data_IF_968725084157
#
_entry.id   IF_968725084157
#
_cell.length_a   1.000
_cell.length_b   1.000
_cell.length_c   1.000
_cell.angle_alpha   90.00
_cell.angle_beta   90.00
_cell.angle_gamma   90.00
#
_symmetry.space_group_name_H-M   'P 1'
#
loop_
_entity.id
_entity.type
_entity.pdbx_description
1 polymer ?
#
# COMPACT_ATOMS: atom_id res chain seq x y z
N UNK A 1 -30.47 -47.68 30.22
CA UNK A 1 -30.60 -45.98 29.77
C UNK A 1 -29.74 -44.85 30.18
N UNK A 2 -28.06 -45.41 30.70
CA UNK A 2 -26.83 -45.00 30.33
C UNK A 2 -25.98 -44.55 29.44
N UNK A 3 -26.54 -44.86 28.17
CA UNK A 3 -25.79 -45.28 27.39
C UNK A 3 -25.41 -44.18 26.32
N UNK A 4 -26.99 -43.62 26.10
CA UNK A 4 -27.30 -42.80 24.96
C UNK A 4 -26.98 -41.37 25.06
N UNK A 5 -26.81 -40.79 26.47
CA UNK A 5 -26.16 -39.55 26.77
C UNK A 5 -24.74 -39.49 26.35
N UNK A 6 -24.19 -40.45 25.97
CA UNK A 6 -22.50 -40.43 25.95
C UNK A 6 -22.11 -39.85 24.23
N UNK A 7 -23.29 -40.76 23.29
CA UNK A 7 -22.88 -40.35 21.97
C UNK A 7 -23.47 -38.89 21.81
N UNK A 8 -24.44 -38.12 22.52
CA UNK A 8 -24.81 -36.81 22.23
C UNK A 8 -23.86 -35.78 22.10
N UNK A 9 -22.87 -35.85 23.23
CA UNK A 9 -21.58 -35.26 23.75
C UNK A 9 -20.96 -35.34 22.55
N UNK A 10 -20.57 -36.22 21.98
CA UNK A 10 -19.46 -36.65 21.20
C UNK A 10 -19.47 -35.48 19.84
N UNK A 11 -20.66 -35.89 19.36
CA UNK A 11 -21.01 -35.16 18.10
C UNK A 11 -20.87 -34.05 18.45
N UNK A 12 -21.31 -33.34 19.18
CA UNK A 12 -21.25 -31.63 19.51
C UNK A 12 -20.04 -30.77 19.37
N UNK A 13 -18.57 -31.81 19.62
CA UNK A 13 -17.02 -31.48 19.93
C UNK A 13 -16.69 -31.42 18.63
N UNK A 14 -16.91 -32.10 17.41
CA UNK A 14 -16.28 -32.28 16.47
C UNK A 14 -16.65 -31.31 15.21
N UNK A 15 -17.88 -30.52 15.33
CA UNK A 15 -18.78 -29.43 14.65
C UNK A 15 -17.98 -27.96 14.78
N UNK A 16 -17.40 -28.04 15.70
CA UNK A 16 -16.36 -26.97 16.36
C UNK A 16 -15.80 -26.22 15.53
N UNK A 17 -15.04 -26.93 14.75
CA UNK A 17 -13.67 -26.68 13.93
C UNK A 17 -13.84 -26.04 12.81
N UNK A 18 -14.39 -25.66 11.81
CA UNK A 18 -14.74 -25.08 10.96
C UNK A 18 -15.59 -23.54 10.50
N UNK A 19 -15.94 -22.95 11.44
CA UNK A 19 -16.03 -21.18 11.60
C UNK A 19 -14.13 -20.60 11.40
N UNK A 20 -13.35 -20.81 10.46
CA UNK A 20 -12.46 -19.81 9.63
C UNK A 20 -13.24 -18.66 9.54
N UNK A 21 -13.05 -17.45 10.47
CA UNK A 21 -13.62 -16.03 10.42
C UNK A 21 -12.93 -15.78 8.79
N UNK A 22 -14.45 -15.59 7.78
CA UNK A 22 -13.65 -15.21 6.63
C UNK A 22 -13.39 -13.47 6.69
N UNK A 23 -13.84 -12.74 7.73
CA UNK A 23 -13.08 -11.52 8.01
C UNK A 23 -11.45 -11.19 8.23
N UNK A 24 -10.98 -11.97 8.70
CA UNK A 24 -9.39 -12.12 8.15
C UNK A 24 -8.86 -11.60 7.21
N UNK A 25 -9.44 -11.95 6.31
CA UNK A 25 -8.71 -11.44 4.86
C UNK A 25 -9.55 -9.69 4.51
N UNK A 26 -10.22 -9.34 5.30
CA UNK A 26 -10.67 -7.95 5.04
C UNK A 26 -9.39 -6.93 6.02
N UNK A 27 -9.21 -6.94 6.82
CA UNK A 27 -7.96 -6.56 7.80
C UNK A 27 -6.50 -6.48 6.73
N UNK A 28 -6.04 -7.35 6.27
CA UNK A 28 -4.48 -7.32 5.65
C UNK A 28 -5.02 -6.22 4.16
N UNK A 29 -6.08 -6.01 3.42
CA UNK A 29 -5.88 -5.28 2.53
C UNK A 29 -6.07 -3.56 3.06
N UNK A 30 -6.94 -3.48 3.82
CA UNK A 30 -6.78 -2.23 5.12
C UNK A 30 -5.15 -1.94 5.59
N UNK A 31 -4.85 -2.63 5.82
CA UNK A 31 -3.56 -2.47 6.89
C UNK A 31 -2.53 -2.47 6.05
N UNK A 32 -2.33 -3.05 4.64
CA UNK A 32 -1.77 -2.38 3.39
C UNK A 32 -1.94 -1.13 2.94
N UNK A 33 -3.14 -0.84 2.96
CA UNK A 33 -3.44 0.46 2.01
C UNK A 33 -3.14 1.91 2.98
N UNK A 34 -3.36 1.08 4.39
CA UNK A 34 -2.52 2.33 5.56
C UNK A 34 -1.15 2.70 5.25
N UNK A 35 -0.32 1.39 4.99
CA UNK A 35 0.77 1.49 4.81
C UNK A 35 1.34 2.06 3.77
N UNK A 36 0.84 2.26 2.63
CA UNK A 36 0.95 2.55 1.09
C UNK A 36 0.82 4.11 1.36
N UNK A 37 -0.62 4.52 1.88
CA UNK A 37 -0.91 5.63 2.08
C UNK A 37 0.07 6.79 2.70
N UNK A 38 0.49 5.82 4.72
CA UNK A 38 1.60 6.78 5.31
C UNK A 38 2.81 6.70 4.25
N UNK A 39 3.33 5.69 4.07
CA UNK A 39 4.76 6.00 2.70
C UNK A 39 4.75 6.75 1.65
N UNK A 40 3.26 7.03 0.92
CA UNK A 40 3.57 8.23 0.50
C UNK A 40 3.54 9.59 0.75
N UNK A 41 2.87 9.79 2.11
CA UNK A 41 2.36 10.64 2.98
C UNK A 41 3.66 12.17 2.97
N UNK A 42 4.72 11.67 2.59
CA UNK A 42 5.67 12.19 2.97
C UNK A 42 6.36 12.69 1.11
N UNK A 43 5.97 12.06 0.64
CA UNK A 43 5.77 13.08 -1.14
C UNK A 43 4.72 14.54 -1.29
N UNK A 44 3.24 14.33 -0.05
CA UNK A 44 2.28 15.33 -0.07
C UNK A 44 2.97 16.83 -0.20
N UNK A 45 4.15 17.11 0.90
CA UNK A 45 4.64 18.10 1.32
C UNK A 45 5.38 18.94 0.08
N UNK A 46 5.46 18.25 -1.02
CA UNK A 46 6.17 18.95 -2.52
C UNK A 46 5.21 18.80 -3.54
N UNK A 47 4.47 17.30 -3.75
CA UNK A 47 3.68 17.17 -4.72
C UNK A 47 2.41 17.51 -3.96
N UNK A 48 1.69 18.12 -3.05
CA UNK A 48 0.45 18.10 -2.86
C UNK A 48 -0.04 16.89 -2.35
N UNK A 49 -1.43 16.55 -1.77
CA UNK A 49 -2.11 15.84 -1.08
C UNK A 49 -2.53 14.51 -1.95
N UNK A 50 -1.82 13.32 -2.12
CA UNK A 50 -2.42 12.82 -2.97
C UNK A 50 -1.98 13.15 -4.17
N UNK A 51 -0.82 13.57 -4.35
CA UNK A 51 -0.10 13.73 -5.42
C UNK A 51 -0.32 15.09 -6.07
N UNK A 52 -1.23 15.48 -6.02
CA UNK A 52 -2.03 16.81 -6.66
C UNK A 52 -1.48 18.22 -6.20
N UNK A 53 -0.30 18.61 -7.25
CA UNK A 53 -0.03 19.92 -6.84
C UNK A 53 -1.12 21.28 -7.12
N UNK A 54 -1.11 22.29 -6.78
CA UNK A 54 -1.95 23.44 -6.96
C UNK A 54 -1.37 23.77 -8.24
N UNK A 55 -2.46 24.42 -8.73
CA UNK A 55 -2.21 25.49 -10.26
C UNK A 55 -0.77 25.99 -10.29
N UNK A 56 -0.12 25.81 -11.53
CA UNK A 56 1.01 26.80 -11.61
C UNK A 56 1.78 26.16 -10.42
N UNK A 57 1.97 25.22 -10.04
CA UNK A 57 3.22 25.16 -9.37
C UNK A 57 4.19 24.19 -10.00
N UNK A 58 5.76 24.59 -9.88
CA UNK A 58 6.98 24.29 -10.43
C UNK A 58 7.08 22.68 -10.14
N UNK A 59 6.47 22.34 -8.72
CA UNK A 59 6.61 20.88 -8.80
C UNK A 59 5.54 19.99 -9.81
N UNK A 60 6.02 19.17 -10.26
CA UNK A 60 4.92 18.20 -10.94
C UNK A 60 3.94 17.28 -10.25
N UNK A 61 2.85 17.57 -10.95
CA UNK A 61 1.70 16.40 -10.16
C UNK A 61 1.70 15.08 -10.83
N UNK A 62 1.64 14.11 -9.33
CA UNK A 62 2.43 12.73 -9.52
C UNK A 62 0.89 12.12 -9.47
N UNK A 63 -0.06 12.55 -9.32
CA UNK A 63 -1.41 11.58 -9.57
C UNK A 63 -2.10 10.95 -10.43
N UNK A 64 -2.43 10.05 -10.53
CA UNK A 64 -2.69 8.79 -11.95
C UNK A 64 -1.75 9.08 -12.76
N UNK A 65 -0.42 8.94 -12.69
CA UNK A 65 0.63 8.73 -13.41
C UNK A 65 1.23 7.30 -13.74
N UNK A 66 1.35 6.71 -14.52
CA UNK A 66 1.30 5.12 -14.48
C UNK A 66 2.45 4.55 -13.71
N UNK A 67 2.39 3.89 -12.90
CA UNK A 67 2.74 3.07 -11.93
C UNK A 67 4.61 2.55 -12.27
N UNK A 68 4.39 1.99 -12.95
CA UNK A 68 5.77 1.80 -13.94
C UNK A 68 6.66 2.70 -14.99
N UNK A 69 5.96 3.97 -14.94
CA UNK A 69 6.51 5.29 -14.90
C UNK A 69 7.14 6.15 -14.12
N UNK A 70 6.63 6.01 -12.64
CA UNK A 70 6.67 6.93 -11.20
C UNK A 70 7.91 5.99 -10.63
N UNK A 71 7.84 4.62 -10.85
CA UNK A 71 8.66 3.65 -9.71
C UNK A 71 10.35 3.61 -11.50
N UNK A 72 10.38 3.62 -12.89
CA UNK A 72 11.20 4.13 -13.82
C UNK A 72 11.53 5.85 -13.10
N UNK A 73 11.05 6.71 -12.87
CA UNK A 73 11.87 7.93 -12.93
C UNK A 73 12.17 7.96 -11.17
N UNK A 74 11.61 7.62 -10.57
CA UNK A 74 12.43 7.38 -8.73
C UNK A 74 14.24 6.56 -9.56
N UNK A 75 13.99 5.50 -10.06
CA UNK A 75 15.32 5.02 -10.08
C UNK A 75 16.16 5.55 -10.74
N UNK A 76 15.79 6.74 -11.96
CA UNK A 76 16.50 7.38 -12.69
C UNK A 76 17.18 8.61 -11.32
N UNK A 77 16.41 9.12 -10.91
CA UNK A 77 16.85 9.74 -9.21
C UNK A 77 18.15 9.29 -8.86
N UNK A 78 17.56 8.24 -8.01
CA UNK A 78 18.25 7.24 -7.45
C UNK A 78 20.28 7.28 -8.11
N UNK A 79 19.54 6.42 -9.08
CA UNK A 79 21.05 6.04 -10.28
C UNK A 79 21.95 7.92 -10.64
N UNK A 80 21.21 8.78 -10.14
CA UNK A 80 21.57 9.73 -11.26
C UNK A 80 21.55 10.23 -12.44
N UNK A 81 20.78 8.97 -13.39
CA UNK A 81 20.55 9.47 -14.71
C UNK A 81 19.50 10.49 -15.13
N UNK A 82 18.29 10.96 -14.02
CA UNK A 82 17.87 12.08 -14.19
C UNK A 82 18.46 13.06 -13.32
N UNK A 83 18.17 14.25 -13.75
CA UNK A 83 18.73 15.27 -12.91
C UNK A 83 17.60 16.05 -12.18
N UNK A 84 18.12 16.18 -10.63
CA UNK A 84 16.93 16.79 -9.81
C UNK A 84 17.96 17.70 -9.07
N UNK A 85 16.95 18.77 -8.11
CA UNK A 85 17.36 19.83 -7.50
C UNK A 85 17.09 18.74 -6.06
N UNK A 86 16.10 18.35 -5.58
CA UNK A 86 16.29 16.96 -4.51
C UNK A 86 16.03 15.97 -4.50
N UNK A 87 14.68 15.27 -5.60
CA UNK A 87 14.55 14.13 -5.59
C UNK A 87 15.12 12.98 -5.69
N UNK A 88 17.16 12.97 -6.02
CA UNK A 88 17.97 12.33 -6.15
C UNK A 88 18.32 11.84 -4.62
N UNK A 89 18.24 13.02 -3.89
CA UNK A 89 19.00 12.76 -2.08
C UNK A 89 17.47 11.97 -1.81
N UNK A 90 16.08 12.25 -2.16
CA UNK A 90 15.28 11.40 -1.37
C UNK A 90 15.04 10.11 -1.87
N UNK A 91 15.38 9.83 -3.39
CA UNK A 91 15.36 8.33 -3.96
C UNK A 91 16.47 7.53 -3.05
N UNK A 92 17.28 7.91 -2.76
CA UNK A 92 18.75 7.13 -2.03
C UNK A 92 18.05 6.92 -0.75
N UNK A 93 17.01 7.33 -0.72
CA UNK A 93 17.09 6.70 1.08
C UNK A 93 15.70 5.75 1.23
N UNK A 94 14.93 6.16 -0.24
CA UNK A 94 13.85 4.36 -0.17
C UNK A 94 14.56 3.44 -0.43
N UNK A 95 14.08 2.52 0.41
CA UNK A 95 14.03 0.92 -0.47
C UNK A 95 13.07 0.64 -1.47
N UNK A 96 13.48 -0.06 -2.33
CA UNK A 96 12.56 -0.97 -3.97
C UNK A 96 11.11 -1.03 -3.92
N UNK A 97 11.20 -1.69 -2.69
CA UNK A 97 10.02 -2.03 -2.30
C UNK A 97 8.82 -0.84 -1.46
N UNK A 98 9.46 0.77 -0.83
CA UNK A 98 8.86 1.62 -0.71
C UNK A 98 8.80 2.30 -2.14
N UNK A 99 9.92 2.32 -2.85
CA UNK A 99 9.28 2.97 -4.48
C UNK A 99 8.19 2.15 -5.07
N UNK A 100 7.99 1.23 -5.12
CA UNK A 100 7.04 0.37 -5.78
C UNK A 100 5.37 0.40 -4.91
N UNK A 101 6.05 0.87 -3.40
CA UNK A 101 4.04 1.11 -3.02
C UNK A 101 4.00 2.40 -2.21
N UNK A 102 4.79 3.34 -3.09
CA UNK A 102 4.07 4.52 -3.38
C UNK A 102 3.79 5.13 -4.77
N UNK A 103 4.73 4.59 -5.65
CA UNK A 103 4.45 3.85 -7.14
C UNK A 103 2.93 3.53 -7.41
N UNK A 104 2.57 2.64 -6.67
CA UNK A 104 1.22 2.28 -7.21
C UNK A 104 0.31 2.73 -6.17
N UNK A 105 0.03 3.67 -5.25
CA UNK A 105 -0.52 4.46 -4.51
C UNK A 105 -0.76 5.57 -5.04
N UNK A 106 0.17 6.84 -5.97
CA UNK A 106 -0.17 7.52 -6.47
C UNK A 106 -0.67 7.38 -8.36
N UNK A 107 -0.59 6.00 -8.67
CA UNK A 107 -0.98 5.66 -9.83
C UNK A 107 -2.23 5.19 -9.94
N UNK A 108 -2.79 4.93 -8.38
CA UNK A 108 -4.44 4.73 -8.01
C UNK A 108 -5.10 6.28 -7.93
N UNK A 109 -4.31 7.22 -7.94
CA UNK A 109 -5.21 8.54 -7.62
C UNK A 109 -5.84 9.61 -8.52
N UNK A 110 -7.08 10.04 -8.82
CA UNK A 110 -7.66 10.51 -9.87
C UNK A 110 -6.83 11.91 -10.35
N UNK A 111 -6.58 12.02 -11.22
CA UNK A 111 -5.65 13.18 -12.02
C UNK A 111 -6.72 14.35 -12.09
#
# INVERSE_FOLDING_TARGET
MKNQCMFLTRSCLLMALIAIPWWASAQDNTAGKLHQRANASMCANCHGTDGQTVKDSSVPSIAGLPRDYLVQQMQAFKNGTRPATIMHQISKGLSEEQIASMAEYFAAQPR
#
